data_IF_405004357344
#
_entry.id   IF_405004357344
#
_cell.length_a   1.000
_cell.length_b   1.000
_cell.length_c   1.000
_cell.angle_alpha   90.00
_cell.angle_beta   90.00
_cell.angle_gamma   90.00
#
_symmetry.space_group_name_H-M   'P 1'
#
loop_
_entity.id
_entity.type
_entity.pdbx_description
1 polymer ?
#
# COMPACT_ATOMS: atom_id res chain seq x y z
N UNK A 1 4.77 13.45 30.50
CA UNK A 1 4.86 12.84 29.35
C UNK A 1 3.67 12.17 28.88
N UNK A 2 2.74 12.90 27.65
CA UNK A 2 1.88 12.18 27.80
C UNK A 2 2.01 11.12 26.30
N UNK A 3 1.87 9.89 26.56
CA UNK A 3 1.75 9.02 25.33
C UNK A 3 1.08 9.07 24.09
N UNK A 4 1.78 9.43 23.06
CA UNK A 4 1.53 8.54 22.14
C UNK A 4 0.05 7.88 21.75
N UNK A 5 -0.90 8.19 21.94
CA UNK A 5 -1.95 6.74 21.68
C UNK A 5 -2.29 6.45 20.39
N UNK A 6 -1.96 5.11 19.85
CA UNK A 6 -1.86 5.11 18.59
C UNK A 6 -3.13 5.04 18.03
N UNK A 7 -3.61 5.72 16.84
CA UNK A 7 -4.61 6.49 16.53
C UNK A 7 -5.52 4.82 15.53
N UNK A 8 -5.04 3.54 16.05
CA UNK A 8 -6.02 2.69 14.90
C UNK A 8 -6.39 1.78 16.21
N UNK A 9 -7.26 2.11 17.05
CA UNK A 9 -7.53 1.22 18.14
C UNK A 9 -8.48 0.46 17.69
N UNK A 10 -9.14 0.38 16.23
CA UNK A 10 -9.91 -0.17 15.94
C UNK A 10 -9.19 -2.08 14.92
N UNK A 11 -8.69 -2.72 15.82
CA UNK A 11 -8.06 -3.80 15.86
C UNK A 11 -8.30 -4.73 15.18
N UNK A 12 -9.97 -4.93 15.33
CA UNK A 12 -10.98 -5.65 14.49
C UNK A 12 -11.01 -5.70 13.19
N UNK A 13 -10.87 -4.80 12.95
CA UNK A 13 -10.80 -4.25 10.79
C UNK A 13 -9.56 -4.39 10.24
N UNK A 14 -8.25 -3.79 11.14
CA UNK A 14 -7.26 -3.91 10.01
C UNK A 14 -6.70 -4.76 9.58
N UNK A 15 -6.43 -4.78 7.99
CA UNK A 15 -5.34 -5.31 7.79
C UNK A 15 -4.11 -6.01 8.04
N UNK A 16 -3.64 -7.10 8.61
CA UNK A 16 -2.63 -7.91 9.28
C UNK A 16 -1.46 -6.61 9.01
N UNK A 17 -0.87 -6.84 8.16
CA UNK A 17 0.04 -5.80 7.49
C UNK A 17 0.21 -4.14 7.99
N UNK A 18 -1.32 -3.83 7.71
CA UNK A 18 -1.19 -2.10 8.63
C UNK A 18 -0.46 -2.57 10.07
N UNK A 19 -1.15 -3.67 10.76
CA UNK A 19 -1.04 -3.96 12.17
C UNK A 19 0.59 -3.91 12.20
N UNK A 20 1.02 -4.51 11.55
CA UNK A 20 2.51 -5.36 11.58
C UNK A 20 3.44 -3.74 11.87
N UNK A 21 2.73 -2.87 10.62
CA UNK A 21 3.53 -1.37 9.88
C UNK A 21 3.22 -0.39 11.48
N UNK A 22 2.41 -0.13 11.89
CA UNK A 22 2.01 0.47 12.77
C UNK A 22 3.09 -0.06 14.34
N UNK A 23 2.93 -1.32 14.38
CA UNK A 23 3.94 -1.74 15.51
C UNK A 23 5.64 -0.98 15.10
N UNK A 24 6.01 -1.50 14.60
CA UNK A 24 7.22 -1.17 13.62
C UNK A 24 7.46 0.16 13.72
N UNK A 25 6.50 1.53 13.58
CA UNK A 25 6.51 2.53 13.30
C UNK A 25 6.60 3.08 14.53
N UNK A 26 5.51 2.24 15.73
CA UNK A 26 6.01 3.14 17.41
C UNK A 26 7.01 3.01 17.55
N UNK A 27 7.93 2.00 17.13
CA UNK A 27 9.65 1.73 17.77
C UNK A 27 10.40 2.63 17.07
N UNK A 28 9.98 3.37 15.65
CA UNK A 28 11.29 4.37 15.38
C UNK A 28 11.77 5.60 16.31
N UNK A 29 12.60 6.22 15.95
CA UNK A 29 13.02 7.71 17.17
C UNK A 29 12.11 8.58 16.08
N UNK A 30 12.00 9.38 17.00
CA UNK A 30 10.80 10.77 16.58
C UNK A 30 10.99 11.46 15.36
N UNK A 31 12.37 11.47 14.72
CA UNK A 31 13.11 11.88 14.05
C UNK A 31 12.48 11.76 12.83
N UNK A 32 12.14 9.84 12.80
CA UNK A 32 11.97 9.28 11.69
C UNK A 32 10.17 9.36 11.67
N UNK A 33 9.65 9.45 12.82
CA UNK A 33 7.78 9.47 12.36
C UNK A 33 7.35 10.48 12.05
N UNK A 34 6.71 9.64 11.11
CA UNK A 34 6.19 11.20 10.41
C UNK A 34 5.42 11.75 11.22
N UNK A 35 5.80 13.06 11.02
CA UNK A 35 5.00 13.88 11.87
C UNK A 35 3.04 14.71 11.10
N UNK A 36 2.98 13.87 10.14
CA UNK A 36 1.65 14.24 9.53
C UNK A 36 0.58 13.94 10.42
N UNK A 37 0.79 12.23 10.83
CA UNK A 37 -0.31 11.51 11.49
C UNK A 37 -0.04 12.12 12.76
N UNK A 38 0.33 13.09 13.70
CA UNK A 38 0.66 13.52 14.53
C UNK A 38 -1.09 14.71 14.87
N UNK A 39 -0.93 14.81 13.52
CA UNK A 39 -2.72 16.00 13.56
C UNK A 39 -3.99 14.28 13.14
N UNK A 40 -4.70 15.16 14.96
CA UNK A 40 -5.91 13.82 14.60
C UNK A 40 -6.73 14.41 13.42
N UNK A 41 -7.16 15.54 13.06
CA UNK A 41 -7.39 16.08 11.99
C UNK A 41 -7.18 15.43 10.46
N UNK A 42 -5.51 15.50 10.19
CA UNK A 42 -5.16 15.25 9.23
C UNK A 42 -5.28 13.17 8.99
N UNK A 43 -5.21 12.48 9.98
CA UNK A 43 -5.00 11.17 9.86
C UNK A 43 -6.16 11.09 9.41
N UNK A 44 -7.14 11.44 10.06
CA UNK A 44 -8.84 11.50 9.58
C UNK A 44 -9.47 11.46 8.68
N UNK A 45 -9.01 12.83 7.79
CA UNK A 45 -8.98 12.76 7.06
C UNK A 45 -8.38 12.32 5.49
N UNK A 46 -6.93 11.81 6.03
CA UNK A 46 -6.34 10.95 4.90
C UNK A 46 -6.99 9.52 4.58
N UNK A 47 -7.72 8.97 5.55
CA UNK A 47 -8.58 7.86 5.27
C UNK A 47 -9.59 7.95 4.58
N UNK A 48 -10.20 8.71 3.72
CA UNK A 48 -11.57 9.01 2.96
C UNK A 48 -10.83 9.07 1.28
N UNK A 49 -10.02 9.07 1.28
CA UNK A 49 -9.64 9.52 -0.13
C UNK A 49 -8.89 8.08 -0.76
N UNK A 50 -8.72 7.17 0.23
CA UNK A 50 -7.60 5.61 0.00
C UNK A 50 -7.70 4.65 -1.49
N UNK A 51 -8.69 4.82 -2.28
CA UNK A 51 -8.48 3.51 -3.43
C UNK A 51 -8.87 4.35 -4.89
N UNK A 52 -9.91 5.64 -4.59
CA UNK A 52 -10.23 5.79 -6.10
C UNK A 52 -10.84 7.11 -6.05
N UNK A 53 -9.96 8.14 -6.69
CA UNK A 53 -10.36 9.60 -6.79
C UNK A 53 -11.26 9.68 -7.53
N UNK A 54 -11.71 11.46 -7.36
CA UNK A 54 -13.72 11.20 -8.62
C UNK A 54 -12.74 11.54 -9.87
N UNK A 55 -13.23 10.36 -10.56
CA UNK A 55 -13.37 10.18 -11.65
C UNK A 55 -12.46 8.61 -12.27
N UNK A 56 -12.06 7.99 -11.39
CA UNK A 56 -11.26 6.78 -11.07
C UNK A 56 -12.20 5.90 -11.04
N UNK A 57 -11.75 5.02 -11.76
CA UNK A 57 -12.35 3.85 -11.63
C UNK A 57 -11.51 2.40 -11.67
N UNK A 58 -12.28 1.39 -10.72
CA UNK A 58 -11.14 -0.27 -11.08
C UNK A 58 -11.61 -0.42 -12.10
N UNK A 59 -10.09 -0.96 -12.61
CA UNK A 59 -10.31 -1.21 -13.98
C UNK A 59 -9.86 -2.95 -13.84
N UNK A 60 -10.82 -3.84 -13.43
CA UNK A 60 -11.09 -5.13 -13.01
C UNK A 60 -10.77 -6.38 -14.17
N UNK A 61 -11.06 -5.68 -15.16
CA UNK A 61 -10.87 -6.86 -16.76
C UNK A 61 -9.91 -5.90 -17.58
N UNK A 62 -8.46 -6.37 -17.33
CA UNK A 62 -7.61 -5.63 -17.83
C UNK A 62 -7.07 -6.66 -19.37
N UNK A 63 -6.96 -6.15 -20.69
CA UNK A 63 -6.82 -7.05 -21.58
C UNK A 63 -5.61 -7.69 -21.68
N UNK A 64 -4.96 -6.87 -20.79
CA UNK A 64 -3.51 -7.64 -20.72
C UNK A 64 -3.20 -8.60 -20.19
N UNK A 65 -4.68 -8.94 -19.27
CA UNK A 65 -4.74 -9.96 -18.18
C UNK A 65 -4.78 -11.20 -18.71
N UNK A 66 -5.59 -11.00 -19.77
CA UNK A 66 -5.75 -12.15 -20.94
C UNK A 66 -4.86 -13.17 -21.72
N UNK A 67 -3.37 -12.03 -21.34
CA UNK A 67 -2.50 -12.81 -22.23
C UNK A 67 -1.82 -14.04 -21.66
N UNK A 68 -1.27 -15.09 -21.91
CA UNK A 68 -0.46 -16.13 -20.83
C UNK A 68 0.17 -16.05 -20.57
N UNK A 69 0.76 -16.10 -19.28
CA UNK A 69 1.99 -15.64 -19.17
C UNK A 69 3.40 -16.30 -20.25
N UNK A 70 3.04 -17.59 -20.53
CA UNK A 70 4.24 -18.04 -21.59
C UNK A 70 4.05 -17.75 -22.64
N UNK A 71 3.50 -16.75 -23.32
CA UNK A 71 3.59 -15.65 -24.30
C UNK A 71 4.41 -14.88 -24.35
N UNK A 72 4.37 -14.19 -23.16
CA UNK A 72 4.71 -13.19 -22.24
C UNK A 72 6.43 -13.35 -22.43
N UNK A 73 6.91 -14.56 -21.50
CA UNK A 73 7.51 -14.90 -21.49
C UNK A 73 8.57 -15.55 -23.06
N UNK A 74 7.73 -16.34 -23.70
CA UNK A 74 8.39 -16.47 -24.87
C UNK A 74 8.75 -15.33 -25.81
N UNK A 75 7.92 -14.27 -26.04
CA UNK A 75 8.08 -12.67 -26.58
C UNK A 75 9.32 -12.15 -26.21
N UNK A 76 9.80 -11.98 -24.80
CA UNK A 76 11.01 -11.78 -24.09
C UNK A 76 12.09 -12.19 -24.38
N UNK A 77 11.93 -13.73 -24.49
CA UNK A 77 13.00 -14.79 -25.12
C UNK A 77 13.75 -14.29 -26.22
N UNK A 78 12.79 -14.11 -27.05
CA UNK A 78 12.64 -13.66 -28.52
C UNK A 78 13.44 -12.90 -28.78
N UNK A 79 12.84 -11.57 -28.17
CA UNK A 79 13.75 -9.83 -28.07
C UNK A 79 14.82 -10.01 -27.47
N UNK A 80 15.73 -11.00 -26.99
CA UNK A 80 16.77 -11.20 -25.56
C UNK A 80 16.57 -10.35 -24.88
N UNK A 81 15.48 -10.34 -24.00
CA UNK A 81 15.33 -9.32 -23.04
C UNK A 81 14.93 -10.24 -21.87
N UNK A 82 14.48 -11.73 -22.19
CA UNK A 82 14.73 -12.43 -21.01
C UNK A 82 16.34 -13.46 -20.81
N UNK A 83 16.56 -13.82 -19.32
CA UNK A 83 17.76 -14.58 -19.85
C UNK A 83 17.17 -16.06 -20.19
N UNK A 84 18.28 -16.66 -21.07
CA UNK A 84 17.99 -18.29 -21.00
C UNK A 84 18.41 -18.98 -19.76
N UNK A 85 17.81 -19.40 -19.16
CA UNK A 85 17.49 -20.43 -18.07
C UNK A 85 18.04 -21.84 -18.95
#
# INVERSE_FOLDING_TARGET
>A
MRGVEPIHTNKGLAHKDVVLNAEHEARLPQELLNPFYKNPRIAEALAKESWFGPGEEHVANREAEKIPRLEVIKLLKQAGLARRR
#
